data_IF_358566377934
#
_entry.id   IF_358566377934
#
_cell.length_a   1.000
_cell.length_b   1.000
_cell.length_c   1.000
_cell.angle_alpha   90.00
_cell.angle_beta   90.00
_cell.angle_gamma   90.00
#
_symmetry.space_group_name_H-M   'P 1'
#
loop_
_entity.id
_entity.type
_entity.pdbx_description
1 polymer ?
#
# COMPACT_ATOMS: atom_id res chain seq x y z
N UNK A 1 47.84 -21.42 -34.12
CA UNK A 1 46.53 -20.62 -34.96
C UNK A 1 44.62 -20.99 -34.03
N UNK A 2 44.94 -21.60 -33.03
CA UNK A 2 43.10 -21.85 -32.28
C UNK A 2 42.82 -20.81 -31.73
N UNK A 3 43.62 -20.16 -31.22
CA UNK A 3 43.45 -18.59 -30.00
C UNK A 3 42.56 -17.90 -30.75
N UNK A 4 42.62 -17.59 -31.90
CA UNK A 4 41.87 -16.81 -32.62
C UNK A 4 40.40 -16.94 -32.95
N UNK A 5 40.32 -18.36 -33.73
CA UNK A 5 39.20 -18.71 -33.50
C UNK A 5 38.13 -19.58 -32.14
N UNK A 6 38.84 -19.29 -31.26
CA UNK A 6 37.90 -19.99 -30.51
C UNK A 6 37.47 -18.76 -29.35
N UNK A 7 38.79 -17.22 -29.55
CA UNK A 7 38.07 -16.29 -29.67
C UNK A 7 37.05 -15.62 -30.16
N UNK A 8 37.01 -16.19 -31.32
CA UNK A 8 35.56 -15.45 -32.18
C UNK A 8 34.75 -16.31 -32.68
N UNK A 9 34.47 -17.76 -31.77
CA UNK A 9 34.00 -18.62 -31.55
C UNK A 9 32.89 -18.46 -29.77
N UNK A 10 34.18 -17.87 -28.99
CA UNK A 10 33.40 -17.63 -27.99
C UNK A 10 32.65 -15.78 -28.44
N UNK A 11 32.76 -14.96 -28.83
CA UNK A 11 32.14 -13.93 -29.39
C UNK A 11 30.66 -13.97 -29.94
N UNK A 12 31.20 -15.07 -31.20
CA UNK A 12 29.97 -15.21 -31.71
C UNK A 12 28.54 -15.76 -30.67
N UNK A 13 29.06 -17.09 -30.16
CA UNK A 13 28.51 -17.23 -28.86
C UNK A 13 27.79 -16.07 -27.85
N UNK A 14 28.83 -15.35 -27.26
CA UNK A 14 28.30 -14.13 -26.58
C UNK A 14 26.71 -13.14 -27.40
N UNK A 15 27.25 -13.03 -28.77
CA UNK A 15 26.16 -12.24 -29.20
C UNK A 15 24.95 -12.78 -29.73
N UNK A 16 25.10 -14.46 -29.97
CA UNK A 16 23.74 -14.93 -30.20
C UNK A 16 22.91 -14.83 -28.86
N UNK A 17 23.80 -15.70 -27.58
CA UNK A 17 23.17 -15.54 -26.10
C UNK A 17 22.73 -14.08 -25.55
N UNK A 18 23.12 -13.12 -26.38
CA UNK A 18 22.67 -11.63 -26.05
C UNK A 18 21.29 -11.68 -26.53
N UNK A 19 21.00 -11.69 -28.29
CA UNK A 19 20.13 -11.64 -28.82
C UNK A 19 19.13 -12.22 -28.61
N UNK A 20 19.11 -13.97 -27.71
CA UNK A 20 17.97 -14.29 -27.59
C UNK A 20 17.71 -14.10 -26.14
N UNK A 21 18.62 -13.68 -25.53
CA UNK A 21 18.38 -13.04 -23.87
C UNK A 21 17.48 -11.67 -24.36
N UNK A 22 17.60 -10.46 -24.88
CA UNK A 22 16.74 -9.74 -25.52
C UNK A 22 15.17 -9.72 -25.99
N UNK A 23 15.47 -10.93 -27.06
CA UNK A 23 14.48 -11.38 -27.25
C UNK A 23 13.49 -12.01 -26.88
N UNK A 24 13.92 -12.87 -25.65
CA UNK A 24 13.36 -13.32 -24.20
C UNK A 24 12.76 -12.22 -23.31
N UNK A 25 13.70 -11.70 -22.98
CA UNK A 25 13.08 -10.64 -22.59
C UNK A 25 12.01 -9.36 -22.40
N UNK A 26 12.29 -9.18 -23.79
CA UNK A 26 11.39 -8.52 -24.76
C UNK A 26 9.53 -9.06 -24.84
N UNK A 27 9.82 -10.54 -24.90
CA UNK A 27 8.39 -11.21 -25.02
C UNK A 27 7.84 -10.98 -23.21
N UNK A 28 8.42 -11.72 -22.61
CA UNK A 28 8.53 -11.26 -21.04
C UNK A 28 8.80 -9.85 -20.55
N UNK A 29 9.29 -8.87 -20.40
CA UNK A 29 8.92 -7.91 -20.11
C UNK A 29 8.40 -6.48 -21.16
N UNK A 30 7.30 -5.82 -21.10
CA UNK A 30 7.09 -4.64 -21.60
C UNK A 30 7.68 -3.29 -20.96
N UNK A 31 8.19 -2.46 -21.48
CA UNK A 31 8.15 -1.33 -21.43
C UNK A 31 7.34 -0.33 -21.72
N UNK A 32 7.51 0.45 -21.51
CA UNK A 32 6.34 1.82 -21.62
C UNK A 32 7.10 2.84 -21.37
N UNK A 33 7.28 3.82 -22.53
CA UNK A 33 7.81 5.18 -22.10
C UNK A 33 6.90 6.19 -21.58
N UNK A 34 7.31 7.01 -20.96
CA UNK A 34 6.12 7.89 -20.29
C UNK A 34 6.98 9.17 -20.10
N UNK A 35 6.33 10.35 -21.23
CA UNK A 35 6.60 11.93 -21.28
C UNK A 35 6.14 12.58 -20.00
N UNK A 36 6.77 12.97 -18.97
CA UNK A 36 6.09 13.78 -17.89
C UNK A 36 6.56 15.30 -18.14
N UNK A 37 5.55 16.07 -17.71
CA UNK A 37 5.76 17.61 -17.72
C UNK A 37 6.56 17.73 -16.59
N UNK A 38 6.97 19.16 -16.34
CA UNK A 38 7.68 19.36 -15.53
C UNK A 38 6.96 19.53 -13.86
N UNK A 39 5.81 19.99 -14.03
CA UNK A 39 4.74 19.92 -13.08
C UNK A 39 4.26 18.79 -12.68
N UNK A 40 3.79 17.64 -13.48
CA UNK A 40 3.37 16.30 -13.39
C UNK A 40 4.59 15.71 -12.71
N UNK A 41 6.01 15.96 -13.06
CA UNK A 41 7.05 15.35 -12.61
C UNK A 41 7.50 15.35 -10.88
N UNK A 42 7.27 17.13 -11.17
CA UNK A 42 7.05 17.36 -9.00
C UNK A 42 6.22 16.66 -8.52
N UNK A 43 5.05 16.45 -8.97
CA UNK A 43 3.75 15.90 -8.10
C UNK A 43 3.90 14.70 -7.68
N UNK A 44 4.72 13.55 -8.67
CA UNK A 44 4.68 12.42 -8.95
C UNK A 44 6.17 11.85 -7.90
N UNK A 45 7.21 12.85 -8.15
CA UNK A 45 7.92 13.08 -7.47
C UNK A 45 7.57 13.14 -5.28
N UNK A 46 7.00 14.14 -5.31
CA UNK A 46 6.85 14.52 -3.93
C UNK A 46 5.72 13.52 -3.81
N UNK A 47 4.67 12.96 -4.23
CA UNK A 47 3.95 11.63 -3.89
C UNK A 47 4.75 10.34 -3.87
N UNK A 48 6.24 10.16 -4.60
CA UNK A 48 6.41 9.20 -4.39
C UNK A 48 7.51 9.40 -2.72
N UNK A 49 7.89 10.62 -2.96
CA UNK A 49 8.74 10.63 -1.67
C UNK A 49 8.05 10.21 -0.15
N UNK A 50 6.75 10.99 -0.02
CA UNK A 50 5.54 10.34 0.58
C UNK A 50 5.43 8.85 1.09
N UNK A 51 5.34 8.45 0.14
CA UNK A 51 5.26 6.73 -0.11
C UNK A 51 6.48 6.26 -0.07
N UNK A 52 7.86 6.46 0.35
CA UNK A 52 8.67 5.92 0.49
C UNK A 52 9.25 4.99 -0.54
N UNK A 53 9.11 5.48 -1.99
CA UNK A 53 9.63 4.64 -3.20
C UNK A 53 10.15 5.25 -4.07
N UNK A 54 10.61 4.72 -4.63
CA UNK A 54 11.22 5.83 -6.20
C UNK A 54 10.59 5.67 -7.57
N UNK A 55 10.00 6.46 -7.93
CA UNK A 55 9.09 7.15 -9.18
C UNK A 55 8.73 6.38 -9.95
N UNK A 56 9.91 5.71 -10.01
CA UNK A 56 9.12 4.22 -11.43
C UNK A 56 8.33 3.55 -10.53
N UNK A 57 8.66 2.86 -9.53
CA UNK A 57 8.10 1.93 -8.55
C UNK A 57 6.57 2.52 -8.35
N UNK A 58 6.77 3.67 -7.79
CA UNK A 58 5.36 4.55 -6.91
C UNK A 58 4.36 4.66 -8.34
N UNK A 59 4.63 4.57 -9.71
CA UNK A 59 4.08 4.96 -10.88
C UNK A 59 3.14 3.66 -11.12
N UNK A 60 3.89 2.03 -10.95
CA UNK A 60 3.93 1.45 -11.23
C UNK A 60 2.66 0.73 -10.58
N UNK A 61 2.77 0.96 -9.58
CA UNK A 61 2.06 0.09 -8.11
C UNK A 61 0.86 1.18 -7.95
N UNK A 62 0.72 2.52 -8.44
CA UNK A 62 -0.22 3.63 -8.25
C UNK A 62 -1.09 3.30 -9.02
N UNK A 63 -0.77 3.14 -10.09
CA UNK A 63 -1.46 2.32 -11.69
C UNK A 63 -2.35 1.09 -11.36
N UNK A 64 -1.60 0.32 -10.95
CA UNK A 64 -1.72 -1.14 -10.49
C UNK A 64 -3.06 -1.00 -9.36
N UNK A 65 -2.90 0.11 -8.68
CA UNK A 65 -4.01 0.00 -7.60
C UNK A 65 -4.93 0.64 -7.69
N UNK A 66 -4.68 1.67 -8.75
CA UNK A 66 -6.35 1.88 -8.94
C UNK A 66 -6.60 1.64 -10.28
N UNK A 67 -6.23 0.81 -10.98
CA UNK A 67 -6.97 -0.32 -11.73
C UNK A 67 -7.65 -1.20 -10.77
N UNK A 68 -6.92 -2.08 -9.50
CA UNK A 68 -7.84 -2.85 -8.59
C UNK A 68 -9.05 -2.26 -7.66
N UNK A 69 -8.93 -0.87 -7.92
CA UNK A 69 -9.86 -0.41 -6.84
C UNK A 69 -9.25 -0.17 -5.47
N UNK A 70 -7.79 -0.32 -4.85
CA UNK A 70 -6.74 -0.81 -3.51
C UNK A 70 -6.45 0.52 -3.70
N UNK A 71 -6.21 0.89 -1.82
CA UNK A 71 -5.88 2.29 -1.22
C UNK A 71 -3.98 1.61 -1.68
N UNK A 72 -3.19 2.71 -1.89
CA UNK A 72 -1.78 2.75 -1.96
C UNK A 72 -1.48 3.17 -0.51
N UNK A 73 -1.15 1.93 0.42
CA UNK A 73 -0.13 2.63 1.53
C UNK A 73 0.71 3.46 1.21
N UNK A 74 0.87 4.72 2.24
CA UNK A 74 2.22 5.34 1.78
C UNK A 74 3.28 4.61 2.98
N UNK A 75 2.87 4.38 4.27
CA UNK A 75 4.21 3.37 4.50
C UNK A 75 3.78 2.21 4.97
N UNK A 76 4.70 1.20 4.37
CA UNK A 76 3.63 -0.46 4.87
C UNK A 76 4.49 -1.06 5.62
N UNK A 77 5.50 -0.07 6.09
CA UNK A 77 6.67 -0.65 6.94
C UNK A 77 5.89 -0.17 8.61
N UNK A 78 5.91 1.13 8.21
CA UNK A 78 4.97 1.57 9.57
C UNK A 78 3.80 1.07 10.04
N UNK A 79 2.25 0.65 8.98
CA UNK A 79 1.81 -0.41 8.72
C UNK A 79 2.01 -1.93 9.48
N UNK A 80 2.83 -2.52 8.56
CA UNK A 80 3.59 -4.12 9.34
C UNK A 80 3.66 -3.76 10.49
N UNK A 81 4.21 -3.12 11.12
CA UNK A 81 4.61 -2.35 12.62
C UNK A 81 3.99 -2.37 13.79
N UNK A 82 2.70 -1.71 13.48
CA UNK A 82 1.39 -1.45 14.31
C UNK A 82 0.66 -3.28 14.21
N UNK A 83 0.55 -3.89 12.77
CA UNK A 83 0.31 -4.89 12.61
C UNK A 83 1.02 -6.03 13.37
N UNK A 84 2.40 -5.66 13.32
CA UNK A 84 3.09 -6.67 14.63
C UNK A 84 2.75 -6.62 15.87
N UNK A 85 2.82 -5.40 16.60
CA UNK A 85 2.62 -5.03 17.75
C UNK A 85 1.37 -5.26 18.24
N UNK A 86 -0.33 -5.56 17.71
CA UNK A 86 -1.05 -5.92 17.69
C UNK A 86 -1.27 -7.66 18.25
N UNK A 87 -0.44 -8.04 16.84
CA UNK A 87 -0.23 -9.79 16.99
C UNK A 87 0.23 -10.15 18.22
N UNK A 88 1.40 -9.16 18.80
CA UNK A 88 2.57 -9.66 20.03
C UNK A 88 1.73 -9.45 21.22
N UNK A 89 0.66 -7.99 21.20
CA UNK A 89 -0.24 -7.93 22.10
C UNK A 89 -1.31 -9.26 22.56
N UNK A 90 -2.13 -9.40 21.59
CA UNK A 90 -2.95 -10.19 21.65
C UNK A 90 -2.69 -12.09 22.21
N UNK A 91 -1.06 -12.18 21.09
CA UNK A 91 -0.27 -13.33 21.97
C UNK A 91 0.17 -13.39 23.30
N UNK A 92 0.50 -12.15 24.11
CA UNK A 92 0.44 -11.42 25.49
C UNK A 92 -0.32 -12.11 26.43
N UNK A 93 -1.78 -11.44 26.06
CA UNK A 93 -3.17 -11.70 26.87
C UNK A 93 -3.33 -12.52 26.79
N UNK A 94 -3.12 -13.25 25.55
CA UNK A 94 -3.81 -15.07 25.51
C UNK A 94 -2.65 -15.98 26.53
N UNK A 95 -1.51 -15.74 26.68
CA UNK A 95 -0.66 -16.28 27.63
C UNK A 95 -1.49 -15.62 29.02
N UNK A 96 -1.86 -15.24 28.99
CA UNK A 96 -2.10 -14.54 30.64
C UNK A 96 -3.36 -15.19 31.06
N UNK A 97 -4.31 -15.55 30.25
CA UNK A 97 -5.24 -16.07 30.12
C UNK A 97 -5.01 -17.77 30.52
N UNK A 98 -3.82 -18.04 29.78
CA UNK A 98 -3.44 -19.69 30.14
C UNK A 98 -3.30 -19.79 31.40
N UNK A 99 -2.62 -18.76 31.53
CA UNK A 99 -2.02 -18.73 32.92
C UNK A 99 -2.90 -18.63 34.29
N UNK A 100 -4.22 -18.76 34.06
CA UNK A 100 -5.38 -18.13 34.90
C UNK A 100 -5.57 -16.39 35.62
N UNK A 101 -4.58 -16.24 35.38
CA UNK A 101 -4.20 -14.43 35.60
C UNK A 101 -5.52 -13.38 36.09
N UNK A 102 -6.26 -13.68 34.92
CA UNK A 102 -7.61 -13.11 34.59
C UNK A 102 -8.81 -13.93 34.44
N UNK A 103 -9.92 -13.23 35.51
CA UNK A 103 -10.77 -14.16 34.79
C UNK A 103 -11.37 -14.48 34.07
N UNK A 104 -11.87 -15.49 33.64
CA UNK A 104 -12.11 -16.19 32.15
C UNK A 104 -13.48 -15.74 31.12
N UNK A 105 -14.29 -14.79 31.64
CA UNK A 105 -15.27 -14.05 31.45
C UNK A 105 -14.81 -12.78 31.12
N UNK A 106 -14.11 -11.99 32.12
CA UNK A 106 -13.53 -10.58 31.54
C UNK A 106 -12.26 -10.55 30.55
N UNK A 107 -11.79 -11.69 30.37
CA UNK A 107 -10.97 -12.34 29.37
C UNK A 107 -10.80 -12.38 28.03
N UNK A 108 -12.04 -12.94 27.94
CA UNK A 108 -13.14 -13.44 26.57
C UNK A 108 -13.99 -12.00 25.93
N UNK A 109 -13.64 -11.22 26.95
CA UNK A 109 -14.85 -9.78 26.42
C UNK A 109 -13.45 -9.05 26.34
N UNK A 110 -12.53 -8.96 26.48
CA UNK A 110 -11.04 -8.29 26.10
C UNK A 110 -10.73 -8.79 24.86
N UNK A 111 -10.51 -10.05 24.44
CA UNK A 111 -10.01 -10.15 23.40
C UNK A 111 -10.94 -10.12 22.07
N UNK A 112 -12.30 -10.40 22.32
CA UNK A 112 -13.54 -10.04 21.59
C UNK A 112 -13.12 -8.55 20.90
N UNK A 113 -13.10 -7.69 22.48
CA UNK A 113 -12.82 -6.18 21.56
C UNK A 113 -11.71 -5.68 20.95
N UNK A 114 -10.72 -6.45 21.28
CA UNK A 114 -9.37 -6.47 21.15
C UNK A 114 -8.88 -6.85 19.26
N UNK A 115 -9.53 -7.47 18.95
CA UNK A 115 -10.29 -8.24 17.62
C UNK A 115 -11.06 -7.23 16.79
N UNK A 116 -12.10 -6.65 17.15
CA UNK A 116 -12.86 -5.82 16.39
C UNK A 116 -12.69 -4.66 16.41
N UNK A 117 -11.49 -4.00 17.42
CA UNK A 117 -10.82 -2.71 17.20
C UNK A 117 -9.36 -3.33 16.54
N UNK A 118 -9.16 -4.54 16.00
CA UNK A 118 -8.06 -4.63 15.00
C UNK A 118 -8.32 -4.92 13.35
N UNK A 119 -9.97 -5.52 13.91
CA UNK A 119 -10.50 -5.05 12.51
C UNK A 119 -10.69 -3.98 11.38
N UNK A 120 -11.31 -2.79 12.81
CA UNK A 120 -11.09 -1.51 12.39
C UNK A 120 -10.30 -0.93 11.80
N UNK A 121 -9.10 -0.96 12.70
CA UNK A 121 -7.52 -0.37 12.89
C UNK A 121 -6.79 -0.60 11.08
N UNK A 122 -6.91 -2.25 10.85
CA UNK A 122 -6.46 -2.98 9.64
C UNK A 122 -7.19 -2.46 8.34
N UNK A 123 -9.02 -2.44 8.98
CA UNK A 123 -10.00 -2.02 7.36
C UNK A 123 -9.68 -0.31 7.36
N UNK A 124 -9.26 0.48 8.14
CA UNK A 124 -9.13 2.05 7.88
C UNK A 124 -7.45 1.89 7.52
N UNK A 125 -6.51 1.64 7.75
CA UNK A 125 -5.47 1.63 7.01
C UNK A 125 -5.21 0.93 6.09
N UNK A 126 -5.84 -0.29 5.33
CA UNK A 126 -6.32 -0.56 3.56
C UNK A 126 -6.90 -0.09 3.30
N UNK A 127 -8.10 0.60 3.23
CA UNK A 127 -8.83 0.94 3.09
C UNK A 127 -10.05 1.70 3.47
N UNK A 128 -8.72 2.85 3.62
CA UNK A 128 -8.98 4.28 4.30
C UNK A 128 -10.45 4.90 3.20
N UNK A 129 -11.50 5.38 4.24
CA UNK A 129 -12.87 5.86 3.38
C UNK A 129 -12.48 6.59 2.46
N UNK A 130 -13.29 6.84 1.66
CA UNK A 130 -13.80 7.94 0.49
C UNK A 130 -14.20 9.32 1.15
N UNK A 131 -13.84 9.96 1.21
CA UNK A 131 -14.38 11.42 1.60
C UNK A 131 -15.60 11.61 1.06
N UNK A 132 -16.25 11.18 0.19
CA UNK A 132 -17.74 10.65 0.24
C UNK A 132 -18.70 9.92 1.14
N UNK A 133 -18.01 8.58 1.51
CA UNK A 133 -18.55 7.56 2.69
C UNK A 133 -18.41 7.97 3.88
N UNK A 134 -17.47 8.99 4.48
CA UNK A 134 -17.01 9.30 5.47
C UNK A 134 -17.99 10.57 5.59
N UNK A 135 -18.58 10.89 4.36
CA UNK A 135 -19.62 12.34 4.80
C UNK A 135 -21.21 11.64 5.21
N UNK A 136 -20.52 10.54 4.55
CA UNK A 136 -22.47 10.01 4.26
C UNK A 136 -22.29 9.31 5.88
N UNK A 137 -21.00 8.76 6.77
CA UNK A 137 -21.14 8.35 7.82
C UNK A 137 -21.63 8.88 8.87
N UNK A 138 -20.66 10.82 9.04
CA UNK A 138 -20.81 11.90 9.68
C UNK A 138 -22.33 11.75 9.76
N UNK A 139 -22.96 11.77 8.48
CA UNK A 139 -24.44 12.34 8.33
C UNK A 139 -25.20 11.06 9.08
N UNK A 140 -24.86 9.84 9.28
CA UNK A 140 -25.06 9.10 9.88
C UNK A 140 -25.13 8.57 11.36
N UNK A 141 -23.73 9.09 11.68
CA UNK A 141 -23.28 8.84 13.29
C UNK A 141 -23.40 10.33 14.04
N UNK A 142 -23.57 11.62 13.30
CA UNK A 142 -24.08 13.01 14.17
C UNK A 142 -24.62 13.76 13.21
N UNK A 143 -25.97 13.92 12.83
CA UNK A 143 -26.64 14.95 12.12
C UNK A 143 -26.47 16.66 12.80
N UNK A 144 -25.63 17.22 14.14
CA UNK A 144 -25.49 18.55 14.37
C UNK A 144 -24.32 19.02 13.55
N UNK A 145 -23.22 18.12 13.30
CA UNK A 145 -22.20 18.15 12.95
C UNK A 145 -22.27 18.56 11.13
N UNK A 146 -22.81 17.23 10.59
CA UNK A 146 -23.63 17.79 9.54
C UNK A 146 -24.35 19.11 9.43
N UNK A 147 -25.42 19.57 9.87
CA UNK A 147 -25.57 20.30 9.49
C UNK A 147 -25.14 21.77 9.81
N UNK A 148 -23.82 21.68 10.57
CA UNK A 148 -23.07 22.53 11.16
C UNK A 148 -22.26 23.18 9.23
N UNK A 149 -22.04 21.53 8.70
CA UNK A 149 -20.93 21.54 7.80
C UNK A 149 -21.63 22.20 6.45
N UNK A 150 -23.07 22.17 6.92
CA UNK A 150 -24.20 22.43 5.17
C UNK A 150 -24.34 24.23 5.73
N UNK A 151 -24.42 24.21 6.85
CA UNK A 151 -24.86 25.55 6.98
C UNK A 151 -22.97 27.12 6.73
N UNK A 152 -22.15 26.65 6.96
CA UNK A 152 -20.43 26.42 6.02
C UNK A 152 -20.51 26.30 4.89
N UNK A 153 -21.25 25.68 4.30
CA UNK A 153 -20.75 25.73 2.85
C UNK A 153 -21.86 26.77 2.38
N UNK A 154 -23.36 26.60 3.17
CA UNK A 154 -24.26 27.73 2.57
C UNK A 154 -23.25 29.37 2.48
N UNK A 155 -22.74 29.41 3.50
CA UNK A 155 -22.35 30.77 3.90
C UNK A 155 -21.12 30.93 3.01
N UNK A 156 -20.48 30.23 1.99
CA UNK A 156 -18.87 30.04 1.59
C UNK A 156 -19.21 30.08 0.14
N UNK A 157 -20.78 29.87 -0.26
CA UNK A 157 -21.05 30.18 -1.67
C UNK A 157 -21.16 31.64 -2.69
N UNK A 158 -20.16 31.65 -3.38
CA UNK A 158 -20.15 33.40 -3.79
C UNK A 158 -21.62 33.97 -4.64
#
# INVERSE_FOLDING_TARGET
MDDALIKMAKQAYRKAYQLKWKHDNRSKNKQYDVTLTLDEAKRVGDAAQKHRRSITRFLKESCIAYISKRYLVPDVFAVNAIRKELALNYDLLRGMFDDNFLPQEAGRIILERIEVLEQKVLSELHHPKMLEQLVVEVRSSDPVCFETLKQLIQNHDP
#
